data_IF_091351389823
#
_entry.id   IF_091351389823
#
_cell.length_a   1.000
_cell.length_b   1.000
_cell.length_c   1.000
_cell.angle_alpha   90.00
_cell.angle_beta   90.00
_cell.angle_gamma   90.00
#
_symmetry.space_group_name_H-M   'P 1'
#
loop_
_entity.id
_entity.type
_entity.pdbx_description
1 polymer ?
#
# COMPACT_ATOMS: atom_id res chain seq x y z
N UNK A 1 -2.12 3.49 -17.18
CA UNK A 1 -1.22 4.86 -17.95
C UNK A 1 -2.09 5.37 -19.23
N UNK A 2 -2.80 5.18 -19.67
CA UNK A 2 -3.66 5.47 -20.88
C UNK A 2 -4.39 7.18 -20.29
N UNK A 3 -4.61 7.06 -19.25
CA UNK A 3 -5.46 8.62 -18.07
C UNK A 3 -4.17 9.41 -17.48
N UNK A 4 -3.14 8.81 -17.19
CA UNK A 4 -2.32 9.63 -16.37
C UNK A 4 -1.26 9.88 -17.52
N UNK A 5 -0.98 11.74 -17.16
CA UNK A 5 -0.28 12.54 -18.08
C UNK A 5 1.28 11.89 -17.60
N UNK A 6 1.45 10.80 -17.45
CA UNK A 6 3.13 10.22 -16.97
C UNK A 6 3.05 9.42 -18.49
N UNK A 7 4.97 9.94 -18.92
CA UNK A 7 5.65 9.24 -19.72
C UNK A 7 5.76 8.12 -19.25
N UNK A 8 5.57 6.71 -19.83
CA UNK A 8 6.82 5.48 -19.10
C UNK A 8 8.05 5.52 -19.37
N UNK A 9 8.77 6.63 -20.10
CA UNK A 9 10.11 6.52 -20.19
C UNK A 9 10.60 7.58 -18.88
N UNK A 10 10.05 7.95 -17.91
CA UNK A 10 10.32 8.44 -17.06
C UNK A 10 10.15 7.74 -15.52
N UNK A 11 9.74 6.25 -15.91
CA UNK A 11 9.62 5.53 -14.80
C UNK A 11 10.84 4.85 -14.58
N UNK A 12 12.12 5.20 -13.38
CA UNK A 12 13.03 4.84 -13.01
C UNK A 12 13.14 3.12 -12.29
N UNK A 13 12.70 2.99 -11.93
CA UNK A 13 12.12 1.67 -11.15
C UNK A 13 10.93 1.68 -10.50
N UNK A 14 10.74 -0.02 -10.20
CA UNK A 14 9.32 -0.11 -9.90
C UNK A 14 9.59 -0.63 -8.43
N UNK A 15 8.69 -1.14 -7.37
CA UNK A 15 8.69 -1.47 -6.11
C UNK A 15 7.94 -2.62 -6.41
N UNK A 16 7.89 -3.82 -5.74
CA UNK A 16 6.96 -4.50 -5.46
C UNK A 16 6.75 -5.26 -4.23
N UNK A 17 5.22 -5.08 -3.75
CA UNK A 17 5.56 -5.49 -2.33
C UNK A 17 5.27 -7.04 -1.93
N UNK A 18 4.37 -7.59 -2.76
CA UNK A 18 4.66 -9.01 -2.79
C UNK A 18 4.21 -9.52 -4.26
N UNK A 19 3.93 -10.92 -4.12
CA UNK A 19 3.14 -11.79 -5.35
C UNK A 19 2.49 -11.99 -5.72
N UNK A 20 1.32 -11.71 -5.23
CA UNK A 20 -0.23 -11.48 -5.67
C UNK A 20 -0.89 -11.16 -6.69
N UNK A 21 -1.30 -11.88 -7.91
CA UNK A 21 -1.30 -11.60 -9.45
C UNK A 21 -1.73 -10.23 -9.56
N UNK A 22 -2.60 -9.71 -8.91
CA UNK A 22 -3.09 -7.88 -8.94
C UNK A 22 -2.17 -6.85 -8.94
N UNK A 23 -0.85 -7.68 -8.03
CA UNK A 23 0.41 -6.54 -8.26
C UNK A 23 1.18 -6.61 -9.19
N UNK A 24 1.27 -8.01 -10.19
CA UNK A 24 2.49 -8.16 -10.64
C UNK A 24 2.33 -8.62 -12.29
N UNK A 25 0.72 -8.59 -12.70
CA UNK A 25 0.26 -8.85 -13.92
C UNK A 25 1.05 -7.98 -14.84
N UNK A 26 1.79 -6.74 -14.42
CA UNK A 26 2.53 -5.85 -15.70
C UNK A 26 3.82 -6.45 -15.24
N UNK A 27 4.58 -6.45 -14.18
CA UNK A 27 5.72 -6.37 -13.91
C UNK A 27 6.30 -7.04 -14.82
N UNK A 28 6.49 -8.50 -15.44
CA UNK A 28 7.29 -9.05 -16.77
C UNK A 28 7.35 -7.85 -17.70
N UNK A 29 6.48 -7.18 -18.35
CA UNK A 29 6.62 -6.10 -19.41
C UNK A 29 7.28 -5.11 -19.03
N UNK A 30 7.02 -4.60 -17.83
CA UNK A 30 7.61 -3.29 -17.16
C UNK A 30 9.46 -3.54 -16.98
N UNK A 31 9.39 -4.73 -16.76
CA UNK A 31 11.04 -5.31 -16.67
C UNK A 31 11.75 -5.24 -17.90
N UNK A 32 10.70 -6.63 -18.61
CA UNK A 32 11.82 -7.29 -19.08
C UNK A 32 11.53 -6.62 -21.06
N UNK A 33 10.68 -5.84 -21.03
CA UNK A 33 10.36 -5.03 -22.04
C UNK A 33 10.88 -3.52 -22.31
N UNK A 34 10.17 -3.30 -20.83
CA UNK A 34 10.98 -1.52 -20.83
C UNK A 34 12.09 -1.40 -19.97
N UNK A 35 12.68 -2.46 -20.00
CA UNK A 35 14.11 -2.13 -18.84
C UNK A 35 14.00 -1.56 -17.86
N UNK A 36 12.83 -1.32 -17.57
CA UNK A 36 12.59 -0.95 -16.44
C UNK A 36 13.11 -1.73 -15.01
N UNK A 37 14.11 -1.55 -14.08
CA UNK A 37 14.40 -2.42 -12.90
C UNK A 37 13.30 -2.60 -11.36
N UNK A 38 13.07 -3.86 -11.28
CA UNK A 38 12.08 -4.54 -10.54
C UNK A 38 13.05 -4.45 -9.07
N UNK A 39 12.18 -4.01 -8.36
CA UNK A 39 13.24 -3.63 -6.90
C UNK A 39 11.93 -5.14 -6.05
N UNK A 40 12.29 -5.82 -5.06
CA UNK A 40 11.88 -6.78 -3.97
C UNK A 40 12.63 -7.30 -3.75
N UNK A 41 12.38 -7.85 -2.55
CA UNK A 41 12.92 -9.22 -1.70
C UNK A 41 13.38 -10.26 -2.67
N UNK A 42 14.35 -11.24 -2.70
CA UNK A 42 14.44 -12.63 -3.53
C UNK A 42 13.23 -13.44 -3.07
N UNK A 43 13.11 -13.62 -2.03
CA UNK A 43 11.64 -14.43 -1.67
C UNK A 43 10.47 -13.86 -2.72
N UNK A 44 10.32 -12.47 -3.01
CA UNK A 44 8.91 -11.95 -3.70
C UNK A 44 9.19 -12.26 -5.36
N UNK A 45 10.48 -11.89 -5.42
CA UNK A 45 11.39 -12.40 -6.90
C UNK A 45 10.78 -13.64 -7.15
N UNK A 46 11.52 -15.03 -6.39
CA UNK A 46 10.70 -15.74 -6.32
C UNK A 46 9.25 -16.74 -6.94
N UNK A 47 8.46 -15.94 -6.14
CA UNK A 47 7.20 -15.92 -6.17
C UNK A 47 6.62 -15.48 -7.40
N UNK A 48 6.52 -13.93 -7.62
CA UNK A 48 6.45 -13.59 -9.10
C UNK A 48 7.23 -14.47 -10.26
N UNK A 49 7.92 -14.94 -10.24
CA UNK A 49 8.65 -15.83 -11.18
C UNK A 49 7.61 -17.22 -11.16
N UNK A 50 7.27 -17.71 -10.17
CA UNK A 50 6.49 -19.09 -10.03
C UNK A 50 4.87 -18.93 -10.41
N UNK A 51 4.68 -17.67 -10.41
CA UNK A 51 3.47 -17.53 -10.46
C UNK A 51 2.38 -17.48 -11.87
N UNK A 52 1.72 -18.52 -11.78
CA UNK A 52 1.40 -18.50 -13.57
C UNK A 52 0.46 -17.56 -14.10
N UNK A 53 0.49 -16.31 -13.59
CA UNK A 53 -0.06 -14.94 -13.91
C UNK A 53 0.94 -14.17 -15.09
N UNK A 54 2.00 -14.72 -14.88
CA UNK A 54 3.02 -13.67 -15.07
C UNK A 54 3.68 -14.77 -16.39
N UNK A 55 3.23 -14.03 -17.85
CA UNK A 55 3.35 -14.40 -19.17
C UNK A 55 4.54 -14.27 -19.74
N UNK A 56 5.77 -13.32 -18.79
CA UNK A 56 7.16 -13.14 -18.76
C UNK A 56 7.91 -12.67 -17.46
N UNK A 57 8.63 -13.76 -17.02
CA UNK A 57 9.69 -14.27 -16.39
C UNK A 57 10.81 -12.88 -16.12
N UNK A 58 10.62 -12.74 -14.99
CA UNK A 58 12.28 -11.39 -14.88
C UNK A 58 13.22 -12.44 -14.64
N UNK A 59 14.09 -11.44 -15.57
CA UNK A 59 16.06 -11.80 -15.79
C UNK A 59 17.10 -10.68 -15.30
N UNK A 60 16.46 -9.80 -16.66
CA UNK A 60 17.65 -8.58 -16.87
C UNK A 60 16.88 -7.87 -15.56
N UNK A 61 15.90 -7.29 -15.79
CA UNK A 61 15.23 -6.51 -14.55
C UNK A 61 15.37 -6.54 -13.25
N UNK A 62 15.75 -7.56 -12.51
CA UNK A 62 15.43 -8.22 -11.23
C UNK A 62 16.63 -7.05 -10.23
N UNK A 63 16.31 -6.94 -9.61
CA UNK A 63 17.32 -6.29 -8.46
C UNK A 63 16.75 -6.48 -6.93
N UNK A 64 17.49 -6.75 -6.15
CA UNK A 64 17.05 -7.14 -4.86
C UNK A 64 17.19 -5.99 -3.63
N UNK A 65 16.62 -6.55 -2.60
CA UNK A 65 16.21 -5.94 -1.51
C UNK A 65 16.40 -6.52 -0.03
N UNK A 66 16.94 -5.97 1.01
CA UNK A 66 17.25 -6.26 2.13
C UNK A 66 16.22 -5.25 2.74
N UNK A 67 15.13 -6.42 4.05
CA UNK A 67 14.28 -5.63 4.52
C UNK A 67 15.01 -4.95 5.55
N UNK A 68 14.66 -3.88 6.16
CA UNK A 68 14.85 -2.97 7.20
C UNK A 68 16.91 -2.56 6.59
N UNK A 69 17.07 -2.74 5.54
CA UNK A 69 18.39 -1.98 4.86
C UNK A 69 17.83 -1.08 3.87
N UNK A 70 18.50 1.05 4.24
CA UNK A 70 18.01 1.56 3.22
C UNK A 70 19.05 1.22 1.96
N UNK A 71 17.84 1.77 0.89
CA UNK A 71 19.00 1.47 -0.45
C UNK A 71 19.13 3.12 -1.06
N UNK A 72 19.76 3.58 -1.70
CA UNK A 72 19.69 4.99 -2.57
C UNK A 72 19.56 4.66 -3.86
N UNK A 73 18.15 5.86 -4.43
CA UNK A 73 17.82 5.46 -5.80
C UNK A 73 17.95 6.73 -6.22
N UNK A 74 19.22 7.51 -6.83
CA UNK A 74 18.90 9.27 -7.22
C UNK A 74 19.00 9.99 -6.12
N UNK A 75 17.59 10.53 -5.60
CA UNK A 75 17.81 11.35 -4.41
C UNK A 75 16.86 10.60 -3.56
N UNK A 76 16.16 9.71 -3.84
CA UNK A 76 15.61 8.71 -2.61
C UNK A 76 16.19 8.07 -1.76
N UNK A 77 15.87 8.24 -0.52
CA UNK A 77 16.47 6.69 0.28
C UNK A 77 15.25 6.39 0.40
N UNK A 78 15.12 4.66 0.23
CA UNK A 78 13.94 3.91 0.07
C UNK A 78 14.66 2.71 1.22
N UNK A 79 13.37 2.05 1.75
CA UNK A 79 13.99 1.05 2.76
C UNK A 79 12.24 0.23 2.74
N UNK A 80 12.42 -0.91 2.73
CA UNK A 80 11.26 -2.38 2.76
C UNK A 80 11.83 -3.02 3.94
N UNK A 81 10.17 -2.51 4.78
CA UNK A 81 10.32 -3.22 5.78
C UNK A 81 8.81 -3.91 5.63
N UNK A 82 8.68 -5.48 6.65
CA UNK A 82 7.45 -6.63 6.41
C UNK A 82 6.27 -5.62 7.36
N UNK A 83 5.72 -6.40 6.67
CA UNK A 83 3.49 -6.48 6.81
C UNK A 83 3.66 -7.82 6.91
N UNK A 84 2.36 -8.00 7.60
CA UNK A 84 1.78 -9.25 7.92
C UNK A 84 0.57 -9.71 6.37
N UNK A 85 0.81 -10.51 5.48
CA UNK A 85 0.06 -10.99 4.54
C UNK A 85 0.29 -12.46 4.07
N UNK A 86 -0.35 -12.56 3.16
CA UNK A 86 -0.60 -14.40 3.12
C UNK A 86 0.12 -14.47 1.63
N UNK A 87 1.35 -13.50 0.93
CA UNK A 87 1.89 -13.43 -0.07
C UNK A 87 3.36 -15.05 -0.04
N UNK A 88 4.20 -15.04 -0.95
CA UNK A 88 5.53 -15.80 -0.03
C UNK A 88 6.31 -15.02 0.27
N UNK A 89 6.25 -13.72 0.43
CA UNK A 89 6.80 -12.55 1.48
C UNK A 89 6.24 -11.16 0.72
N UNK A 90 6.16 -10.31 2.24
CA UNK A 90 5.56 -9.02 1.94
C UNK A 90 6.02 -8.01 2.43
N UNK A 91 6.37 -6.63 1.86
CA UNK A 91 7.12 -5.94 2.60
C UNK A 91 6.26 -4.77 1.86
N UNK A 92 6.20 -3.63 3.22
CA UNK A 92 5.72 -2.17 2.90
C UNK A 92 7.16 -1.17 2.62
N UNK A 93 6.79 0.12 1.82
CA UNK A 93 8.11 0.53 1.63
C UNK A 93 7.97 2.30 2.45
N UNK A 94 8.93 2.33 3.07
CA UNK A 94 9.48 3.72 3.33
C UNK A 94 10.83 4.57 2.70
N UNK A 95 10.22 5.82 1.82
CA UNK A 95 10.48 6.56 0.89
C UNK A 95 10.64 8.07 1.73
N UNK A 96 11.92 8.29 1.51
CA UNK A 96 12.64 9.42 2.17
C UNK A 96 13.06 11.01 0.46
N UNK A 97 12.72 11.48 1.05
CA UNK A 97 13.14 12.74 -0.17
C UNK A 97 13.16 13.90 0.54
N UNK A 98 13.92 14.68 0.20
CA UNK A 98 14.10 16.38 0.48
C UNK A 98 13.57 16.49 2.16
N UNK A 99 13.76 15.79 3.37
CA UNK A 99 13.29 15.76 4.46
C UNK A 99 11.78 15.05 4.50
N UNK A 100 10.71 14.98 3.51
CA UNK A 100 9.23 14.08 3.66
C UNK A 100 9.45 12.98 3.46
N UNK A 101 8.79 11.97 4.36
CA UNK A 101 8.90 10.24 4.67
C UNK A 101 7.44 10.19 4.18
N UNK A 102 7.49 9.39 3.22
CA UNK A 102 6.42 8.58 2.60
C UNK A 102 6.14 6.93 2.88
N UNK A 103 5.18 6.67 3.59
CA UNK A 103 5.18 5.19 4.17
C UNK A 103 3.75 4.61 3.17
N UNK A 104 3.74 3.69 2.55
CA UNK A 104 3.38 2.44 1.63
C UNK A 104 2.85 1.21 2.47
N UNK A 105 1.71 0.74 3.04
CA UNK A 105 1.48 -0.38 3.43
C UNK A 105 -0.19 -0.64 3.09
N UNK A 106 0.12 -1.54 1.79
CA UNK A 106 -0.74 -2.31 1.64
C UNK A 106 -0.85 -3.91 1.45
N UNK A 107 -2.32 -4.36 1.43
CA UNK A 107 -1.88 -5.57 2.04
C UNK A 107 -1.61 -5.84 3.29
N UNK A 108 -2.09 -5.80 4.71
CA UNK A 108 -1.75 -5.67 6.18
C UNK A 108 -3.41 -6.80 6.63
N UNK A 109 -3.16 -7.40 6.97
CA UNK A 109 -4.02 -8.02 8.26
C UNK A 109 -4.12 -7.31 9.51
N UNK A 110 -2.82 -7.28 10.05
CA UNK A 110 -2.53 -6.15 11.17
C UNK A 110 -1.56 -5.11 11.67
N UNK A 111 -1.62 -4.11 12.21
CA UNK A 111 -0.30 -3.60 12.66
C UNK A 111 0.14 -4.28 13.48
N UNK A 112 1.38 -4.22 12.41
CA UNK A 112 2.47 -5.04 13.60
C UNK A 112 3.25 -3.45 14.42
N UNK A 113 4.21 -3.97 15.62
CA UNK A 113 5.20 -3.25 15.53
C UNK A 113 5.57 -1.91 14.68
N UNK A 114 6.50 -2.76 14.13
CA UNK A 114 7.37 -2.73 12.72
C UNK A 114 6.22 -2.06 11.69
N UNK A 115 5.27 -2.31 11.18
CA UNK A 115 4.45 -1.55 10.93
C UNK A 115 3.89 0.06 11.44
N UNK A 116 3.37 -0.32 12.99
CA UNK A 116 3.56 0.66 13.35
C UNK A 116 4.67 2.15 13.38
N UNK A 117 5.82 1.67 13.81
CA UNK A 117 6.83 2.34 13.68
C UNK A 117 6.53 3.26 11.89
N UNK A 118 7.00 3.12 11.14
CA UNK A 118 6.77 3.58 9.66
C UNK A 118 5.63 3.99 9.43
N UNK A 119 4.16 3.87 9.79
CA UNK A 119 2.97 4.45 9.81
C UNK A 119 3.18 5.76 10.60
N UNK A 120 3.98 5.87 12.17
CA UNK A 120 3.90 6.42 12.63
C UNK A 120 5.65 8.10 12.01
N UNK A 121 6.49 7.46 11.35
CA UNK A 121 7.55 7.67 11.09
C UNK A 121 6.80 9.17 9.56
N UNK A 122 5.49 8.29 8.94
CA UNK A 122 5.01 9.59 7.80
C UNK A 122 4.23 10.95 7.75
N UNK A 123 5.81 11.33 6.85
CA UNK A 123 4.54 12.95 6.44
C UNK A 123 3.56 12.65 5.62
N UNK A 124 3.60 11.70 4.57
CA UNK A 124 2.42 11.32 3.85
C UNK A 124 2.22 9.73 3.65
N UNK A 125 1.06 9.29 3.93
CA UNK A 125 0.81 7.90 4.48
C UNK A 125 -0.27 7.47 3.61
N UNK A 126 0.05 6.39 2.86
CA UNK A 126 -0.60 5.32 1.93
C UNK A 126 -0.85 4.05 2.92
N UNK A 127 -2.39 3.96 3.46
CA UNK A 127 -2.41 2.65 4.03
C UNK A 127 -3.84 2.16 3.33
N UNK A 128 -3.59 0.73 3.85
CA UNK A 128 -5.23 0.01 3.47
C UNK A 128 -5.96 0.24 4.33
N UNK A 129 -7.44 0.67 3.91
CA UNK A 129 -8.70 0.31 4.64
C UNK A 129 -9.90 -0.45 3.41
N UNK A 130 -9.85 -1.69 3.84
CA UNK A 130 -9.79 -2.73 3.07
C UNK A 130 -11.07 -2.66 2.51
N UNK A 131 -12.02 -3.15 3.81
CA UNK A 131 -12.83 -3.67 4.27
C UNK A 131 -13.99 -2.67 5.25
N UNK A 132 -15.55 -2.92 4.95
CA UNK A 132 -15.82 -2.04 5.69
C UNK A 132 -17.20 -3.32 6.59
N UNK A 133 -16.67 -3.95 8.03
CA UNK A 133 -16.70 -5.29 8.33
C UNK A 133 -18.45 -5.16 8.47
N UNK A 134 -19.72 -4.46 8.76
CA UNK A 134 -20.90 -4.94 8.23
C UNK A 134 -21.10 -5.54 6.51
N UNK A 135 -20.78 -4.75 5.69
CA UNK A 135 -20.70 -5.25 4.47
C UNK A 135 -19.49 -6.81 3.90
N UNK A 136 -18.96 -6.91 5.27
CA UNK A 136 -18.16 -8.54 4.36
C UNK A 136 -18.41 -9.06 5.21
N UNK A 137 -19.75 -8.75 6.35
CA UNK A 137 -20.15 -10.05 7.03
C UNK A 137 -22.04 -10.34 6.70
N UNK A 138 -22.67 -9.19 6.04
CA UNK A 138 -23.76 -9.23 5.14
C UNK A 138 -23.37 -9.90 3.80
N UNK A 139 -22.25 -9.69 3.46
CA UNK A 139 -21.49 -9.90 2.03
C UNK A 139 -21.94 -11.55 1.62
N UNK A 140 -21.69 -11.69 0.52
CA UNK A 140 -21.86 -13.15 -0.46
C UNK A 140 -20.83 -13.64 -0.44
N UNK A 141 -19.63 -13.33 -0.04
CA UNK A 141 -18.59 -13.86 0.18
C UNK A 141 -18.48 -15.29 1.12
N UNK A 142 -18.17 -16.53 0.51
CA UNK A 142 -18.32 -17.76 1.55
C UNK A 142 -17.16 -17.51 3.03
N UNK A 143 -17.86 -18.07 3.72
CA UNK A 143 -17.35 -18.27 4.97
C UNK A 143 -15.57 -17.98 5.49
N UNK A 144 -15.35 -19.73 4.52
CA UNK A 144 -13.43 -19.35 4.71
C UNK A 144 -12.37 -18.31 4.01
N UNK A 145 -13.83 -17.61 3.22
CA UNK A 145 -13.14 -16.04 2.62
C UNK A 145 -13.03 -15.04 3.34
N UNK A 146 -14.03 -14.98 4.20
CA UNK A 146 -14.37 -13.93 4.87
C UNK A 146 -13.19 -14.08 6.10
N UNK A 147 -13.14 -15.23 6.76
CA UNK A 147 -12.43 -15.70 7.78
C UNK A 147 -10.81 -15.34 7.29
N UNK A 148 -10.50 -15.58 6.24
CA UNK A 148 -8.93 -15.24 4.90
C UNK A 148 -8.83 -13.81 5.18
N UNK A 149 -9.99 -12.90 5.07
CA UNK A 149 -9.49 -11.53 4.94
C UNK A 149 -9.52 -11.13 6.25
N UNK A 150 -10.28 -11.34 7.26
CA UNK A 150 -10.20 -11.10 8.76
C UNK A 150 -9.17 -11.44 9.57
N UNK A 151 -8.63 -12.87 8.84
CA UNK A 151 -7.26 -12.89 9.59
C UNK A 151 -6.04 -11.69 10.24
N UNK A 152 -5.24 -12.72 10.39
CA UNK A 152 -4.15 -11.89 11.02
C UNK A 152 -3.30 -11.32 9.73
N UNK A 153 -2.72 -12.50 9.00
CA UNK A 153 -2.28 -11.81 7.46
C UNK A 153 -3.31 -12.13 6.32
N UNK A 154 -4.63 -11.27 6.79
CA UNK A 154 -5.27 -10.91 5.63
C UNK A 154 -5.28 -9.46 5.05
N UNK A 155 -6.37 -8.71 5.63
CA UNK A 155 -6.69 -7.03 5.27
C UNK A 155 -7.23 -6.19 7.07
N UNK A 156 -6.58 -5.05 6.23
CA UNK A 156 -7.19 -4.18 7.68
C UNK A 156 -9.04 -3.86 7.38
N UNK A 157 -9.46 -3.68 8.00
CA UNK A 157 -10.90 -3.33 7.82
C UNK A 157 -10.84 -1.75 8.26
N UNK A 158 -11.81 -1.26 7.73
CA UNK A 158 -12.21 0.23 7.96
C UNK A 158 -11.52 0.74 9.49
N UNK A 159 -12.56 0.07 10.33
CA UNK A 159 -12.85 0.71 11.71
C UNK A 159 -11.10 0.37 12.08
N UNK A 160 -10.23 -0.87 12.15
CA UNK A 160 -9.15 -0.76 12.83
C UNK A 160 -8.43 -0.05 11.86
N UNK A 161 -8.00 0.13 10.57
CA UNK A 161 -7.46 1.05 10.35
C UNK A 161 -7.19 2.64 11.47
N UNK A 162 -8.51 3.26 10.99
CA UNK A 162 -9.14 4.48 11.89
C UNK A 162 -8.77 4.55 13.13
N UNK A 163 -9.43 3.57 13.88
CA UNK A 163 -8.40 3.26 15.36
C UNK A 163 -7.26 3.52 15.68
N UNK A 164 -6.23 2.49 14.62
CA UNK A 164 -5.32 2.94 14.56
C UNK A 164 -4.61 4.51 14.48
N UNK A 165 -5.30 5.05 13.60
CA UNK A 165 -4.54 6.54 12.79
C UNK A 165 -5.19 7.40 14.21
N UNK A 166 -6.37 7.03 14.78
CA UNK A 166 -7.18 8.00 15.48
C UNK A 166 -6.33 8.28 17.17
N UNK A 167 -5.52 6.83 17.24
CA UNK A 167 -5.02 6.46 18.61
C UNK A 167 -3.47 6.76 18.47
N UNK A 168 -2.62 6.97 17.55
CA UNK A 168 -1.33 7.31 16.92
C UNK A 168 -1.05 8.11 16.12
N UNK A 169 -1.60 8.94 16.22
CA UNK A 169 -1.74 10.36 15.79
C UNK A 169 -0.59 11.38 15.41
N UNK A 170 0.20 11.82 14.90
CA UNK A 170 1.63 12.48 14.82
C UNK A 170 1.17 14.11 14.21
N UNK A 171 1.64 15.14 14.73
CA UNK A 171 1.25 16.14 14.42
C UNK A 171 2.04 16.76 13.07
N UNK A 172 3.05 15.77 12.58
CA UNK A 172 4.08 15.64 11.18
C UNK A 172 3.06 15.25 10.29
N UNK A 173 2.20 14.29 10.47
CA UNK A 173 1.01 13.39 9.39
C UNK A 173 0.49 15.06 9.01
N UNK A 174 0.74 14.69 7.62
CA UNK A 174 0.20 16.12 6.68
C UNK A 174 -0.95 15.46 5.68
N UNK A 175 -0.74 14.49 5.45
CA UNK A 175 -1.38 13.20 4.46
C UNK A 175 -1.77 12.11 4.68
N UNK A 176 -2.93 11.24 4.33
CA UNK A 176 -2.96 10.10 4.33
C UNK A 176 -4.04 9.71 3.43
N UNK A 177 -3.66 8.77 2.42
CA UNK A 177 -4.60 8.09 1.31
C UNK A 177 -4.95 6.66 1.78
N UNK A 178 -6.32 6.18 1.76
CA UNK A 178 -6.92 4.99 2.22
C UNK A 178 -6.57 4.05 0.60
N UNK A 179 -5.89 3.13 1.09
CA UNK A 179 -6.09 2.27 -0.40
C UNK A 179 -6.34 1.17 -0.32
N UNK A 180 -6.31 0.31 -1.08
CA UNK A 180 -6.68 -0.98 -1.34
C UNK A 180 -7.99 -1.36 -1.06
N UNK A 181 -8.94 -0.98 -1.16
CA UNK A 181 -10.32 -0.87 -1.21
C UNK A 181 -11.26 -1.80 -1.66
N UNK A 182 -11.21 -2.88 -0.61
CA UNK A 182 -12.57 -4.08 -1.33
C UNK A 182 -13.52 -3.36 -2.75
N UNK A 183 -13.56 -4.13 -3.35
CA UNK A 183 -15.10 -4.08 -4.66
C UNK A 183 -16.18 -4.29 -4.19
N UNK A 184 -16.40 -4.95 -3.37
CA UNK A 184 -17.46 -5.80 -3.07
C UNK A 184 -18.04 -5.52 -1.35
N UNK A 185 -17.34 -5.22 -0.81
CA UNK A 185 -17.45 -4.97 0.68
C UNK A 185 -16.53 -3.59 1.05
N UNK A 186 -16.54 -2.62 0.14
CA UNK A 186 -16.14 -1.48 0.95
C UNK A 186 -16.66 -0.39 -0.47
N UNK A 187 -16.67 0.77 0.36
CA UNK A 187 -17.04 2.17 -0.71
C UNK A 187 -16.18 3.05 -0.44
N UNK A 188 -15.42 4.05 -1.11
CA UNK A 188 -14.47 4.88 -0.71
C UNK A 188 -14.99 6.07 0.17
N UNK A 189 -16.79 6.32 -0.11
CA UNK A 189 -17.15 7.36 1.01
C UNK A 189 -17.52 6.96 2.26
N UNK A 190 -17.32 5.59 2.60
CA UNK A 190 -17.31 4.75 4.03
C UNK A 190 -16.36 4.85 4.35
N UNK A 191 -15.16 3.87 3.53
CA UNK A 191 -13.70 4.38 4.51
C UNK A 191 -13.46 5.39 4.79
N UNK A 192 -13.72 6.77 3.77
CA UNK A 192 -13.49 8.20 4.42
C UNK A 192 -13.95 8.46 5.61
N UNK A 193 -15.27 8.44 5.69
CA UNK A 193 -16.17 8.55 6.61
C UNK A 193 -16.12 7.84 7.76
N UNK A 194 -15.56 6.59 8.25
CA UNK A 194 -14.99 5.97 9.39
C UNK A 194 -14.04 6.49 9.57
N UNK A 195 -12.90 6.62 9.00
CA UNK A 195 -11.39 7.41 9.02
C UNK A 195 -11.71 9.05 9.79
N UNK A 196 -12.45 9.93 8.91
CA UNK A 196 -12.55 10.72 9.66
C UNK A 196 -13.58 11.03 10.82
N UNK A 197 -14.41 10.16 11.12
CA UNK A 197 -14.89 10.41 12.32
C UNK A 197 -13.99 9.79 13.42
N UNK A 198 -13.18 8.66 13.49
CA UNK A 198 -12.60 8.80 14.56
C UNK A 198 -11.57 9.41 14.94
N UNK A 199 -10.81 10.02 13.37
CA UNK A 199 -10.05 11.56 14.26
C UNK A 199 -10.70 12.59 14.71
N UNK A 200 -11.78 12.58 14.26
CA UNK A 200 -12.70 14.00 14.99
C UNK A 200 -13.12 13.42 16.60
N UNK A 201 -13.16 12.01 16.76
CA UNK A 201 -13.44 11.92 18.32
C UNK A 201 -12.36 11.81 18.78
N UNK A 202 -11.09 12.43 18.54
CA UNK A 202 -9.62 12.34 19.55
C UNK A 202 -9.10 13.41 19.11
N UNK A 203 -10.20 14.77 18.61
CA UNK A 203 -10.06 16.39 18.30
C UNK A 203 -9.19 16.16 17.04
N UNK A 204 -9.24 15.66 16.03
CA UNK A 204 -7.86 15.87 14.85
C UNK A 204 -9.37 16.27 13.65
N UNK A 205 -9.07 17.16 12.74
CA UNK A 205 -10.06 17.55 12.07
C UNK A 205 -9.28 17.44 10.85
N UNK A 206 -10.00 16.62 9.80
CA UNK A 206 -9.89 16.02 8.50
C UNK A 206 -9.92 17.91 7.67
N UNK A 207 -8.97 18.07 7.23
CA UNK A 207 -8.99 19.28 5.75
C UNK A 207 -8.08 20.44 7.11
N UNK A 208 -7.74 20.84 8.44
CA UNK A 208 -7.08 21.18 9.06
C UNK A 208 -6.15 20.69 9.85
N UNK A 209 -6.09 19.56 10.07
CA UNK A 209 -4.69 18.75 11.16
C UNK A 209 -4.35 18.35 10.09
N UNK A 210 -4.78 17.12 8.83
CA UNK A 210 -4.60 16.46 8.42
C UNK A 210 -5.24 16.16 6.96
N UNK A 211 -4.79 15.89 5.84
CA UNK A 211 -5.63 15.63 4.74
C UNK A 211 -6.16 14.57 4.66
N UNK A 212 -7.07 13.91 4.20
CA UNK A 212 -7.43 12.38 3.95
C UNK A 212 -8.21 12.45 2.42
N UNK A 213 -7.55 11.15 1.98
CA UNK A 213 -8.21 10.62 0.98
C UNK A 213 -8.42 8.81 0.56
N UNK A 214 -10.21 8.84 0.19
CA UNK A 214 -10.27 7.26 0.14
C UNK A 214 -9.85 7.43 -1.80
N UNK A 215 -8.66 6.41 -1.81
CA UNK A 215 -8.21 5.81 -3.52
C UNK A 215 -9.13 4.95 -4.04
N UNK A 216 -9.84 5.60 -5.28
CA UNK A 216 -10.64 4.88 -6.11
C UNK A 216 -9.86 3.84 -6.77
N UNK A 217 -10.52 2.45 -6.56
CA UNK A 217 -10.25 1.46 -7.27
C UNK A 217 -9.67 1.32 -8.90
N UNK A 218 -10.40 2.30 -9.58
CA UNK A 218 -10.24 1.93 -11.28
C UNK A 218 -10.24 3.25 -12.10
N UNK A 219 -10.08 4.42 -11.15
CA UNK A 219 -10.06 6.08 -11.89
C UNK A 219 -8.86 6.61 -10.74
N UNK A 220 -7.77 7.13 -11.81
CA UNK A 220 -6.40 7.34 -10.97
C UNK A 220 -7.12 8.80 -10.13
N UNK A 221 -6.15 8.80 -9.53
CA UNK A 221 -6.00 10.32 -8.69
C UNK A 221 -5.69 11.24 -9.45
N UNK A 222 -5.81 12.34 -9.09
CA UNK A 222 -5.32 13.55 -9.16
C UNK A 222 -3.59 13.30 -9.17
N UNK A 223 -2.92 14.62 -10.00
CA UNK A 223 -1.76 14.58 -9.32
C UNK A 223 -1.44 15.44 -7.80
N UNK A 224 -0.89 15.26 -7.25
CA UNK A 224 -0.54 15.98 -5.61
C UNK A 224 1.23 16.27 -5.75
N UNK A 225 1.05 17.49 -5.70
CA UNK A 225 2.39 18.20 -5.79
C UNK A 225 2.77 18.81 -3.90
N UNK A 226 4.34 18.58 -3.52
CA UNK A 226 4.39 18.78 -1.71
C UNK A 226 5.48 19.74 -2.62
N UNK A 227 5.09 20.45 -1.46
CA UNK A 227 6.05 21.55 -1.78
C UNK A 227 7.32 21.51 -0.02
#
# INVERSE_FOLDING_TARGET
>A
MYMSRFNMEMIRAVFVTHDHADHIKAVGGLGEKLNIPIYTTARIHEGINKSYCMTEKLHSSVRYLEKQQPMQLEDFRIESFEVPHDGTDNVGYCIEIDGKVFSFLTDLGEITPTAAHYICKANYLILEANYDDEMLRMGTYPQYLKERITGRTGHMSNIDTAEFLAENFTEHLQYIWLCHLSKDNNHPELAYKTVEWKLREKGIIVGKDVQLCALKRTTPSELYEFE
#
